data_IF_824547105555
#
_entry.id   IF_824547105555
#
_cell.length_a   1.000
_cell.length_b   1.000
_cell.length_c   1.000
_cell.angle_alpha   90.00
_cell.angle_beta   90.00
_cell.angle_gamma   90.00
#
_symmetry.space_group_name_H-M   'P 1'
#
loop_
_entity.id
_entity.type
_entity.pdbx_description
1 polymer ?
#
# COMPACT_ATOMS: atom_id res chain seq x y z
N UNK A 1 7.63 -11.56 9.16
CA UNK A 1 7.15 -12.25 10.38
C UNK A 1 6.20 -10.87 10.82
N UNK A 2 5.27 -11.30 11.99
CA UNK A 2 4.69 -10.57 12.27
C UNK A 2 4.99 -8.98 12.97
N UNK A 3 4.45 -7.97 12.42
CA UNK A 3 5.48 -6.79 12.65
C UNK A 3 6.02 -5.90 11.82
N UNK A 4 6.26 -7.03 11.01
CA UNK A 4 7.51 -6.27 9.89
C UNK A 4 6.91 -5.42 8.85
N UNK A 5 7.64 -4.28 8.92
CA UNK A 5 7.21 -2.94 7.41
C UNK A 5 7.39 -3.43 6.34
N UNK A 6 6.54 -3.25 5.44
CA UNK A 6 6.65 -3.87 4.37
C UNK A 6 6.00 -2.56 3.15
N UNK A 7 7.04 -1.90 2.71
CA UNK A 7 6.66 -0.84 1.79
C UNK A 7 5.80 -1.44 0.31
N UNK A 8 5.19 -0.11 -0.04
CA UNK A 8 4.20 -0.45 -1.55
C UNK A 8 4.82 0.78 -2.34
N UNK A 9 5.62 1.05 -2.92
CA UNK A 9 6.40 1.88 -4.27
C UNK A 9 5.49 1.73 -5.65
N UNK A 10 4.22 1.48 -5.64
CA UNK A 10 3.44 1.71 -6.78
C UNK A 10 2.30 2.31 -7.50
N UNK A 11 1.71 1.63 -8.72
CA UNK A 11 0.95 2.51 -9.17
C UNK A 11 -0.44 1.86 -8.72
N UNK A 12 -1.58 2.17 -9.14
CA UNK A 12 -2.96 2.17 -8.30
C UNK A 12 -3.01 0.75 -9.35
N UNK A 13 -3.68 -0.20 -8.92
CA UNK A 13 -4.02 -1.33 -9.98
C UNK A 13 -4.30 -2.76 -9.04
N UNK A 14 -4.70 -4.25 -9.69
CA UNK A 14 -4.94 -5.09 -8.92
C UNK A 14 -4.01 -5.69 -8.41
N UNK A 15 -3.16 -5.77 -8.57
CA UNK A 15 -1.96 -6.16 -7.54
C UNK A 15 -1.29 -5.30 -6.76
N UNK A 16 -1.51 -4.32 -6.30
CA UNK A 16 -1.80 -3.12 -5.18
C UNK A 16 -2.20 -3.63 -4.24
N UNK A 17 -3.08 -4.21 -4.55
CA UNK A 17 -4.39 -4.70 -3.56
C UNK A 17 -4.17 -6.09 -2.81
N UNK A 18 -3.77 -6.90 -3.98
CA UNK A 18 -2.95 -8.45 -3.65
C UNK A 18 -1.69 -8.30 -2.82
N UNK A 19 -0.58 -7.29 -2.97
CA UNK A 19 0.56 -7.37 -2.67
C UNK A 19 0.15 -6.71 -0.63
N UNK A 20 -1.22 -5.66 -0.83
CA UNK A 20 -1.61 -4.63 0.06
C UNK A 20 -1.82 -5.97 1.47
N UNK A 21 -2.89 -6.92 0.70
CA UNK A 21 -3.66 -7.94 1.55
C UNK A 21 -2.41 -9.61 1.95
N UNK A 22 -1.71 -9.43 1.14
CA UNK A 22 -0.45 -10.57 1.09
C UNK A 22 0.61 -9.82 2.65
N UNK A 23 0.51 -8.40 2.61
CA UNK A 23 1.16 -8.46 3.81
C UNK A 23 0.56 -8.32 4.90
N UNK A 24 -0.60 -8.12 5.00
CA UNK A 24 -1.70 -7.79 6.08
C UNK A 24 -1.57 -8.81 6.84
N UNK A 25 -2.58 -9.96 5.96
CA UNK A 25 -3.08 -11.32 6.54
C UNK A 25 -1.27 -12.68 6.65
N UNK A 26 -0.25 -11.70 6.66
CA UNK A 26 0.97 -12.23 7.60
C UNK A 26 1.32 -11.63 8.54
N UNK A 27 0.20 -10.52 8.98
CA UNK A 27 0.47 -9.62 10.24
C UNK A 27 1.63 -8.60 10.09
N UNK A 28 2.21 -8.43 8.65
CA UNK A 28 3.08 -7.47 8.48
C UNK A 28 2.16 -6.38 8.60
N UNK A 29 2.65 -5.14 8.64
CA UNK A 29 2.42 -3.98 8.20
C UNK A 29 2.63 -3.28 6.96
N UNK A 30 1.67 -2.75 6.15
CA UNK A 30 1.58 -2.12 5.12
C UNK A 30 2.27 -0.81 5.19
N UNK A 31 3.30 -0.50 4.41
CA UNK A 31 3.84 1.06 4.34
C UNK A 31 3.60 1.80 2.79
N UNK A 32 2.82 2.08 2.48
CA UNK A 32 2.14 2.75 1.33
C UNK A 32 2.79 3.73 1.14
N UNK A 33 3.56 4.04 -0.47
CA UNK A 33 4.02 5.66 -1.07
C UNK A 33 3.35 5.59 -1.84
N UNK A 34 3.36 7.41 -1.84
CA UNK A 34 2.86 7.84 -3.05
C UNK A 34 3.74 7.72 -4.48
N UNK A 35 2.93 7.68 -5.33
CA UNK A 35 4.00 7.15 -6.95
C UNK A 35 4.94 8.05 -7.28
N UNK A 36 4.40 9.54 -6.69
CA UNK A 36 4.91 10.68 -7.08
C UNK A 36 5.98 11.07 -6.22
N UNK A 37 6.38 11.10 -4.92
CA UNK A 37 7.27 10.65 -4.30
C UNK A 37 8.74 10.63 -5.17
N UNK A 38 9.52 11.92 -4.59
CA UNK A 38 10.70 11.53 -5.12
C UNK A 38 11.79 10.73 -4.51
N UNK A 39 13.25 9.99 -4.90
CA UNK A 39 14.02 9.09 -4.18
C UNK A 39 14.09 9.80 -2.83
N UNK A 40 14.14 10.75 -2.48
CA UNK A 40 14.54 11.33 -1.12
C UNK A 40 13.41 10.91 -0.18
N UNK A 41 12.36 11.61 -0.73
CA UNK A 41 11.54 11.33 0.08
C UNK A 41 10.82 9.83 0.14
N UNK A 42 11.11 9.08 -0.51
CA UNK A 42 11.34 7.34 -0.63
C UNK A 42 11.75 6.61 0.63
N UNK A 43 13.30 7.55 0.30
CA UNK A 43 14.63 7.08 1.12
C UNK A 43 14.05 7.13 2.80
N UNK A 44 13.50 8.92 2.82
CA UNK A 44 12.87 9.39 4.07
C UNK A 44 11.94 8.14 4.68
N UNK A 45 11.31 7.69 3.94
CA UNK A 45 10.04 6.95 4.63
C UNK A 45 10.46 5.61 4.57
N UNK A 46 11.35 4.70 3.86
CA UNK A 46 11.25 3.67 4.01
C UNK A 46 12.62 3.90 5.39
N UNK A 47 13.45 4.77 5.71
CA UNK A 47 14.13 5.20 6.98
C UNK A 47 13.75 4.95 8.02
N UNK A 48 12.79 5.62 8.13
CA UNK A 48 11.67 6.29 9.12
C UNK A 48 10.63 4.85 9.55
N UNK A 49 10.48 4.44 8.57
CA UNK A 49 9.41 2.98 8.78
C UNK A 49 10.14 1.82 9.19
N UNK A 50 11.36 2.08 8.77
CA UNK A 50 12.10 0.88 9.08
C UNK A 50 11.72 -0.28 7.86
N UNK A 51 11.10 -0.38 7.04
CA UNK A 51 10.78 -1.25 5.86
C UNK A 51 12.24 -0.94 5.09
N UNK A 52 12.21 -3.05 5.21
CA UNK A 52 13.35 -3.59 4.32
C UNK A 52 12.89 -4.18 3.39
N UNK A 53 11.61 -4.33 3.16
CA UNK A 53 11.07 -5.17 2.06
C UNK A 53 10.16 -3.74 1.23
N UNK A 54 10.16 -3.95 -0.43
CA UNK A 54 9.55 -2.89 -0.61
C UNK A 54 8.88 -4.42 -2.29
N UNK A 55 7.51 -3.63 -2.75
CA UNK A 55 6.94 -3.84 -3.73
C UNK A 55 7.05 -2.70 -4.45
N UNK A 56 7.56 -2.77 -5.76
CA UNK A 56 7.63 -1.65 -6.55
C UNK A 56 6.69 -1.82 -8.05
N UNK A 57 6.67 -0.79 -8.62
CA UNK A 57 6.01 -1.50 -9.87
C UNK A 57 7.54 -0.64 -10.82
N UNK A 58 7.43 -1.51 -11.94
CA UNK A 58 8.49 -1.25 -12.94
C UNK A 58 8.55 0.11 -13.41
N UNK A 59 7.79 0.94 -13.43
CA UNK A 59 8.00 2.18 -13.93
C UNK A 59 8.35 3.11 -12.82
N UNK A 60 8.63 2.98 -11.45
CA UNK A 60 9.18 3.60 -10.14
C UNK A 60 10.22 3.04 -9.42
N UNK A 61 10.67 1.87 -10.12
CA UNK A 61 12.05 1.16 -10.03
C UNK A 61 13.32 2.32 -9.59
N UNK A 62 13.19 2.96 -10.62
CA UNK A 62 14.80 3.64 -10.93
C UNK A 62 14.60 5.13 -9.91
N UNK A 63 13.55 4.81 -9.04
CA UNK A 63 13.61 6.32 -7.85
C UNK A 63 13.72 5.73 -6.80
N UNK A 64 13.70 4.38 -6.43
CA UNK A 64 14.04 3.29 -5.28
C UNK A 64 16.03 3.72 -4.91
N UNK A 65 16.18 4.10 -3.45
CA UNK A 65 17.86 4.40 -3.20
C UNK A 65 18.22 2.99 -2.90
N UNK A 66 19.58 3.38 -3.42
CA UNK A 66 20.44 2.12 -3.80
C UNK A 66 20.24 0.89 -2.35
N UNK A 67 20.22 -0.04 -2.36
CA UNK A 67 20.13 -0.89 -1.34
C UNK A 67 21.87 -0.81 -0.28
N UNK A 68 22.61 -0.63 -1.25
CA UNK A 68 24.15 -0.68 -0.42
C UNK A 68 24.22 0.84 0.25
N UNK A 69 23.13 2.07 0.28
CA UNK A 69 23.46 3.11 1.08
C UNK A 69 22.20 3.66 1.92
N UNK A 70 20.99 3.59 1.45
CA UNK A 70 19.87 3.72 2.13
C UNK A 70 18.51 2.81 1.70
N UNK A 71 18.59 1.87 0.65
CA UNK A 71 17.64 0.87 0.06
C UNK A 71 16.69 -0.11 0.88
N UNK A 72 15.98 -0.65 -0.02
CA UNK A 72 15.54 -2.01 1.05
C UNK A 72 16.68 -3.29 0.31
N UNK A 73 16.88 -4.15 1.52
CA UNK A 73 17.60 -5.02 1.51
C UNK A 73 16.88 -5.90 0.38
N UNK A 74 15.57 -5.74 0.75
CA UNK A 74 14.52 -6.68 -0.58
C UNK A 74 13.39 -6.07 -1.29
N UNK A 75 13.28 -6.44 -2.69
CA UNK A 75 12.89 -5.86 -3.42
C UNK A 75 12.03 -6.60 -4.07
N UNK A 76 10.48 -6.86 -4.65
CA UNK A 76 9.28 -7.59 -5.32
C UNK A 76 9.03 -6.55 -6.53
N UNK A 77 9.34 -7.14 -7.48
CA UNK A 77 8.27 -6.17 -8.63
C UNK A 77 6.92 -6.73 -8.22
N UNK A 78 6.20 -5.58 -8.73
CA UNK A 78 4.25 -5.78 -8.44
C UNK A 78 3.90 -6.26 -9.27
N UNK A 79 4.53 -5.83 -10.34
CA UNK A 79 3.53 -6.34 -11.94
C UNK A 79 3.98 -7.34 -12.11
N UNK A 80 5.04 -7.96 -11.91
CA UNK A 80 4.80 -9.68 -11.62
C UNK A 80 4.78 -10.71 -10.45
N UNK A 81 5.27 -9.70 -9.32
CA UNK A 81 5.67 -10.46 -7.70
C UNK A 81 7.08 -11.34 -7.72
N UNK A 82 7.80 -11.20 -9.18
CA UNK A 82 9.44 -11.84 -8.97
C UNK A 82 10.64 -10.96 -8.03
N UNK A 83 11.23 -11.57 -7.26
CA UNK A 83 12.29 -11.05 -6.64
C UNK A 83 13.14 -10.61 -7.58
N UNK A 84 13.47 -9.21 -7.22
CA UNK A 84 14.98 -8.50 -8.30
C UNK A 84 15.73 -8.12 -7.41
N UNK A 85 15.56 -8.32 -6.03
CA UNK A 85 16.89 -7.97 -5.45
C UNK A 85 16.76 -8.34 -3.94
N UNK A 86 18.03 -9.25 -3.59
CA UNK A 86 17.67 -9.55 -1.92
C UNK A 86 17.91 -11.21 -1.89
N UNK A 87 17.53 -11.76 -1.39
CA UNK A 87 17.53 -13.37 -0.87
C UNK A 87 15.77 -14.01 -0.55
N UNK A 88 15.37 -15.18 -1.92
CA UNK A 88 14.17 -15.70 -1.09
C UNK A 88 14.71 -16.54 -0.18
N UNK A 89 13.66 -16.17 0.90
CA UNK A 89 13.53 -16.25 2.71
C UNK A 89 12.31 -17.33 2.29
N UNK A 90 11.81 -19.21 2.43
CA UNK A 90 11.17 -19.98 2.30
C UNK A 90 10.45 -19.94 1.30
N UNK A 91 10.35 -21.50 1.13
CA UNK A 91 9.99 -22.10 -0.26
C UNK A 91 8.29 -22.65 0.96
N UNK A 92 8.37 -23.16 1.90
CA UNK A 92 7.30 -23.23 2.51
C UNK A 92 5.58 -22.31 2.84
N UNK A 93 4.82 -23.13 3.24
CA UNK A 93 3.45 -22.64 3.57
C UNK A 93 3.54 -21.35 4.58
N UNK A 94 2.65 -20.18 4.53
CA UNK A 94 2.45 -18.96 5.05
C UNK A 94 2.38 -19.67 6.28
N UNK A 95 3.24 -18.82 7.53
CA UNK A 95 2.61 -19.19 8.30
C UNK A 95 1.79 -18.64 9.16
N UNK A 96 0.70 -19.67 10.14
CA UNK A 96 -0.51 -19.67 10.71
C UNK A 96 -0.08 -18.62 11.56
N UNK A 97 -0.37 -17.19 11.54
CA UNK A 97 -0.42 -15.61 12.62
C UNK A 97 -1.37 -15.51 13.18
N UNK A 98 -1.62 -15.56 14.13
CA UNK A 98 -3.03 -14.25 14.90
C UNK A 98 -3.00 -12.97 14.86
N UNK A 99 -4.41 -12.41 13.91
CA UNK A 99 -3.97 -11.47 13.96
C UNK A 99 -4.99 -10.46 14.66
N UNK A 100 -5.00 -8.86 15.63
CA UNK A 100 -5.60 -9.14 16.02
C UNK A 100 -6.26 -7.71 15.31
N UNK A 101 -7.58 -7.02 15.58
CA UNK A 101 -8.44 -5.90 14.95
C UNK A 101 -7.86 -4.46 15.37
N UNK A 102 -6.72 -4.76 16.50
CA UNK A 102 -6.08 -3.71 17.01
C UNK A 102 -4.72 -3.55 16.71
N UNK A 103 -4.02 -4.28 15.69
CA UNK A 103 -2.55 -4.73 15.30
C UNK A 103 -2.74 -3.63 14.68
N UNK A 104 -1.44 -2.78 14.12
CA UNK A 104 -1.34 -1.92 13.28
C UNK A 104 -1.42 -2.72 11.42
N UNK A 105 -1.80 -2.03 11.12
CA UNK A 105 -2.40 -2.88 9.97
C UNK A 105 -1.51 -1.59 8.75
N UNK A 106 -1.08 -0.70 8.65
CA UNK A 106 -0.45 0.09 8.08
C UNK A 106 -0.23 1.66 8.38
N UNK A 107 1.07 2.17 7.77
CA UNK A 107 1.96 3.56 7.82
C UNK A 107 1.38 4.61 6.72
N UNK A 108 0.99 4.95 7.05
CA UNK A 108 0.65 5.97 5.88
C UNK A 108 1.35 7.48 6.23
N UNK A 109 1.92 7.73 4.86
CA UNK A 109 2.57 9.06 5.25
C UNK A 109 1.15 9.98 4.71
N UNK A 110 1.50 11.31 5.41
CA UNK A 110 0.68 12.42 5.28
C UNK A 110 2.18 13.52 5.30
N UNK A 111 1.86 14.45 4.44
CA UNK A 111 2.57 15.91 4.15
C UNK A 111 2.04 16.83 5.38
N UNK A 112 2.81 16.70 6.19
CA UNK A 112 3.10 16.98 7.77
C UNK A 112 3.10 18.72 7.56
N UNK A 113 2.26 19.69 8.24
CA UNK A 113 2.15 20.77 8.22
C UNK A 113 3.30 21.16 8.51
N UNK A 114 4.33 20.75 9.13
CA UNK A 114 5.80 21.26 9.19
C UNK A 114 6.51 21.20 8.61
N UNK A 115 6.50 20.38 7.11
CA UNK A 115 7.75 20.09 6.02
C UNK A 115 8.24 18.87 6.19
N UNK A 116 7.90 18.41 6.99
CA UNK A 116 8.29 16.79 7.48
C UNK A 116 7.00 15.84 7.13
N UNK A 117 6.73 14.58 6.73
CA UNK A 117 6.37 13.78 6.41
C UNK A 117 5.72 12.97 7.64
N UNK A 118 5.05 12.62 7.95
CA UNK A 118 4.32 12.33 9.15
C UNK A 118 3.80 10.49 8.74
N UNK A 119 4.10 9.89 9.57
CA UNK A 119 3.69 8.09 9.66
C UNK A 119 2.42 7.96 10.60
N UNK A 120 1.18 8.12 9.81
CA UNK A 120 0.41 8.06 10.80
C UNK A 120 -0.03 6.46 11.16
N UNK A 121 -0.12 5.68 11.87
CA UNK A 121 -0.61 4.25 12.04
C UNK A 121 -2.05 4.04 12.23
N UNK A 122 -2.40 2.98 11.15
CA UNK A 122 -4.31 2.63 11.20
C UNK A 122 -3.82 0.67 11.40
N UNK A 123 -4.53 0.72 12.35
CA UNK A 123 -4.83 -0.39 12.79
C UNK A 123 -6.24 -1.23 11.68
N UNK A 124 -6.14 -2.31 11.65
CA UNK A 124 -6.96 -3.41 10.95
C UNK A 124 -8.46 -2.82 11.46
N UNK A 125 -8.81 -2.23 12.74
CA UNK A 125 -10.28 -1.52 13.08
C UNK A 125 -10.30 -0.68 12.41
N UNK A 126 -9.66 0.18 12.49
CA UNK A 126 -9.55 1.97 12.20
C UNK A 126 -9.71 1.96 10.17
N UNK A 127 -9.14 1.04 9.79
CA UNK A 127 -9.56 0.83 8.06
C UNK A 127 -10.99 0.68 7.94
N UNK A 128 -11.29 -0.93 8.80
CA UNK A 128 -12.08 -1.50 8.46
C UNK A 128 -13.59 -0.31 8.83
N UNK A 129 -13.82 0.06 10.31
CA UNK A 129 -14.66 0.76 10.93
C UNK A 129 -14.62 2.06 9.63
N UNK A 130 -13.74 3.04 9.18
CA UNK A 130 -14.04 3.50 7.72
C UNK A 130 -14.51 3.22 6.62
N UNK A 131 -14.30 2.28 5.88
CA UNK A 131 -14.88 1.57 4.71
C UNK A 131 -15.86 1.13 4.80
N UNK A 132 -16.83 0.97 6.06
CA UNK A 132 -18.09 0.42 6.60
C UNK A 132 -18.88 1.59 6.53
N UNK A 133 -18.10 2.80 7.67
CA UNK A 133 -18.87 3.94 7.77
C UNK A 133 -19.25 4.55 6.54
N UNK A 134 -18.28 4.46 5.50
CA UNK A 134 -18.57 5.40 4.06
C UNK A 134 -19.92 4.19 3.29
N UNK A 135 -20.15 3.54 3.58
CA UNK A 135 -21.97 2.69 3.73
C UNK A 135 -23.19 3.46 3.89
N UNK A 136 -22.73 4.44 4.99
CA UNK A 136 -23.87 4.94 5.69
C UNK A 136 -23.97 6.41 4.61
N UNK A 137 -23.15 7.38 3.74
CA UNK A 137 -23.13 7.96 2.92
C UNK A 137 -23.27 7.70 1.76
N UNK A 138 -22.80 6.74 1.45
CA UNK A 138 -23.01 6.13 -0.42
C UNK A 138 -22.86 4.59 -0.14
N UNK A 139 -24.45 3.69 -0.48
CA UNK A 139 -24.31 2.69 -0.75
C UNK A 139 -24.47 2.14 -1.95
N UNK A 140 -22.88 1.54 -1.43
CA UNK A 140 -22.18 0.77 -2.31
C UNK A 140 -22.33 -1.14 -2.63
N UNK A 141 -22.80 -2.07 -3.73
CA UNK A 141 -23.30 -2.82 -3.75
C UNK A 141 -22.90 -3.73 -4.79
N UNK A 142 -22.68 -5.01 -4.99
CA UNK A 142 -21.68 -5.90 -5.79
C UNK A 142 -22.29 -5.90 -7.71
N UNK A 143 -23.20 -4.69 -7.93
CA UNK A 143 -23.50 -4.58 -9.24
C UNK A 143 -22.63 -3.09 -9.23
N UNK A 144 -21.87 -2.59 -8.57
CA UNK A 144 -21.62 -1.19 -8.76
C UNK A 144 -20.38 -1.44 -9.45
N UNK A 145 -19.86 -0.63 -10.42
CA UNK A 145 -18.35 -0.42 -10.96
C UNK A 145 -17.57 0.88 -10.50
N UNK A 146 -17.02 1.04 -9.82
CA UNK A 146 -15.97 2.04 -9.21
C UNK A 146 -14.98 2.33 -10.45
N UNK A 147 -14.66 4.00 -10.06
CA UNK A 147 -13.50 4.16 -11.14
C UNK A 147 -12.29 4.79 -9.73
N UNK A 148 -11.12 4.15 -9.85
CA UNK A 148 -10.11 4.40 -9.05
C UNK A 148 -9.27 5.39 -10.37
N UNK A 149 -9.52 6.45 -8.86
CA UNK A 149 -8.62 8.15 -9.94
C UNK A 149 -7.62 8.46 -8.79
N UNK A 150 -7.58 8.87 -7.76
CA UNK A 150 -6.20 8.52 -6.64
C UNK A 150 -5.44 7.83 -6.56
N UNK A 151 -4.03 7.74 -6.21
CA UNK A 151 -3.47 6.53 -6.05
C UNK A 151 -3.60 5.95 -4.63
N UNK A 152 -3.91 4.63 -4.84
CA UNK A 152 -4.19 3.59 -3.64
C UNK A 152 -3.49 3.97 -2.61
N UNK A 153 -2.20 4.80 -2.47
CA UNK A 153 -1.34 4.97 -1.43
C UNK A 153 -2.06 5.72 -0.74
N UNK A 154 -2.67 6.76 -0.96
CA UNK A 154 -3.64 7.36 -0.39
C UNK A 154 -4.67 7.15 0.44
N UNK A 155 -4.86 7.58 1.82
CA UNK A 155 -5.61 6.76 2.36
C UNK A 155 -6.97 6.91 2.19
N UNK A 156 -7.60 8.16 1.56
CA UNK A 156 -9.13 7.88 1.03
C UNK A 156 -9.58 7.18 0.10
N UNK A 157 -8.44 7.03 -1.21
CA UNK A 157 -9.08 5.92 -2.41
C UNK A 157 -8.62 4.61 -1.98
N UNK A 158 -7.66 4.37 -0.46
CA UNK A 158 -7.73 3.10 0.25
C UNK A 158 -8.68 2.91 0.79
N UNK A 159 -9.40 3.46 1.55
CA UNK A 159 -10.49 2.96 2.14
C UNK A 159 -11.59 3.04 1.80
N UNK A 160 -11.99 4.26 1.33
CA UNK A 160 -13.46 5.07 0.36
C UNK A 160 -13.12 4.31 -1.12
N UNK A 161 -12.39 4.66 -1.61
CA UNK A 161 -12.28 4.11 -2.84
C UNK A 161 -11.98 2.77 -3.10
N UNK A 162 -11.56 1.82 -2.76
CA UNK A 162 -10.47 0.25 -2.62
C UNK A 162 -11.75 -0.57 -1.72
N UNK A 163 -11.26 -0.31 -0.43
CA UNK A 163 -11.54 -1.12 0.40
C UNK A 163 -13.24 -1.33 0.74
N UNK A 164 -14.33 0.14 0.54
CA UNK A 164 -15.71 -0.71 0.56
C UNK A 164 -16.04 -1.27 -0.76
N UNK A 165 -15.61 -0.71 -1.70
CA UNK A 165 -16.11 -1.48 -3.14
C UNK A 165 -15.43 -2.71 -2.80
N UNK A 166 -14.40 -3.64 -2.11
CA UNK A 166 -13.97 -4.16 -1.89
C UNK A 166 -15.39 -5.52 -0.97
N UNK A 167 -15.25 -5.05 0.20
CA UNK A 167 -15.81 -5.38 1.26
C UNK A 167 -17.44 -5.41 0.63
N UNK A 168 -18.34 -5.08 -0.21
CA UNK A 168 -19.27 -4.84 -0.76
C UNK A 168 -19.22 -5.83 -2.15
N UNK A 169 -18.01 -6.43 -2.70
CA UNK A 169 -18.16 -7.18 -3.27
C UNK A 169 -18.10 -6.58 -5.14
N UNK A 170 -18.30 -5.26 -5.37
CA UNK A 170 -18.21 -4.44 -6.07
C UNK A 170 -17.19 -4.16 -7.26
N UNK A 171 -16.85 -4.18 -8.63
CA UNK A 171 -15.97 -3.87 -9.59
C UNK A 171 -15.15 -2.79 -9.05
N UNK A 172 -13.95 -2.53 -9.32
CA UNK A 172 -13.04 -1.78 -9.19
C UNK A 172 -12.21 -1.61 -10.99
N UNK A 173 -12.39 -0.33 -11.24
CA UNK A 173 -11.77 -0.01 -12.89
C UNK A 173 -10.46 1.45 -12.35
N UNK A 174 -9.11 1.16 -12.49
CA UNK A 174 -8.47 1.82 -13.00
C UNK A 174 -8.42 2.09 -13.68
N UNK A 175 -7.47 4.03 -13.70
CA UNK A 175 -6.81 4.37 -14.55
C UNK A 175 -5.55 4.49 -15.39
N UNK A 176 -5.51 3.74 -16.62
CA UNK A 176 -3.98 3.54 -16.80
C UNK A 176 -2.95 5.00 -16.26
N UNK A 177 -3.33 6.17 -16.66
CA UNK A 177 -2.64 7.54 -16.47
C UNK A 177 -3.59 8.47 -15.33
N UNK A 178 -3.15 8.95 -14.46
CA UNK A 178 -3.59 9.88 -13.92
C UNK A 178 -4.66 11.18 -14.86
N UNK A 179 -5.69 11.44 -14.39
CA UNK A 179 -6.75 12.48 -14.92
C UNK A 179 -5.94 13.94 -15.69
N UNK A 180 -5.64 14.27 -16.73
CA UNK A 180 -5.24 15.23 -16.68
C UNK A 180 -6.16 16.39 -17.14
N UNK A 181 -6.11 17.14 -16.41
CA UNK A 181 -7.27 18.74 -16.72
C UNK A 181 -6.87 18.91 -17.95
N UNK A 182 -7.61 18.49 -19.52
CA UNK A 182 -7.39 19.15 -20.36
C UNK A 182 -8.36 20.23 -20.51
N UNK A 183 -8.12 21.45 -19.90
CA UNK A 183 -9.17 23.33 -20.29
C UNK A 183 -9.21 23.13 -21.69
#
# INVERSE_FOLDING_TARGET
>A
VKGDRVAIYATSGPNWGIAYFSIVTLGAIAVPLLPDFSQKEVETCLKHSGAETVFVSTKLMDRLPEPETSGPSRILNIDSFELVAGTETGTGAAPKVEISEQDTASIIYTSGTTGRSKGVELTHKNLVFTAIGGQFFQRINKLDIGLSILPMSHVYEFTIGYLMFFLNGACLRYLEKAPTVTT
#
